data_IF_379869769215
#
_entry.id   IF_379869769215
#
_cell.length_a   1.000
_cell.length_b   1.000
_cell.length_c   1.000
_cell.angle_alpha   90.00
_cell.angle_beta   90.00
_cell.angle_gamma   90.00
#
_symmetry.space_group_name_H-M   'P 1'
#
loop_
_entity.id
_entity.type
_entity.pdbx_description
1 polymer ?
#
# COMPACT_ATOMS: atom_id res chain seq x y z
N UNK A 1 28.64 -67.15 51.40
CA UNK A 1 27.56 -66.02 51.45
C UNK A 1 28.56 -65.02 50.33
N UNK A 2 28.09 -64.69 49.07
CA UNK A 2 28.38 -63.92 48.24
C UNK A 2 27.22 -62.68 48.17
N UNK A 3 28.02 -61.52 48.22
CA UNK A 3 27.22 -60.23 48.77
C UNK A 3 27.20 -59.62 47.01
N UNK A 4 25.41 -59.73 46.26
CA UNK A 4 25.19 -59.32 45.74
C UNK A 4 25.60 -57.26 45.99
N UNK A 5 26.26 -56.31 44.83
CA UNK A 5 25.86 -55.50 45.11
C UNK A 5 25.09 -54.50 43.54
N UNK A 6 24.01 -53.84 44.01
CA UNK A 6 23.07 -53.05 42.68
C UNK A 6 24.07 -52.05 42.22
N UNK A 7 24.55 -52.08 40.90
CA UNK A 7 24.56 -50.57 40.11
C UNK A 7 23.55 -50.06 39.88
N UNK A 8 23.49 -49.22 40.24
CA UNK A 8 22.10 -47.84 40.29
C UNK A 8 23.07 -47.31 38.50
N UNK A 9 22.48 -47.61 37.49
CA UNK A 9 22.58 -47.31 36.15
C UNK A 9 21.99 -45.59 36.18
N UNK A 10 22.48 -44.65 36.21
CA UNK A 10 21.86 -42.88 35.73
C UNK A 10 21.27 -43.13 34.41
N UNK A 11 20.23 -43.04 34.15
CA UNK A 11 20.10 -43.00 32.71
C UNK A 11 19.73 -41.03 32.45
N UNK A 12 20.69 -40.39 32.36
CA UNK A 12 20.41 -39.18 32.07
C UNK A 12 19.20 -39.14 30.57
N UNK A 13 18.16 -38.32 30.45
CA UNK A 13 17.62 -38.04 29.40
C UNK A 13 18.11 -37.34 28.80
N UNK A 14 17.94 -37.35 27.33
CA UNK A 14 18.92 -36.37 26.44
C UNK A 14 17.31 -35.53 26.34
N UNK A 15 17.43 -34.13 26.67
CA UNK A 15 16.35 -33.27 26.35
C UNK A 15 16.67 -32.98 24.51
N UNK A 16 16.13 -33.91 23.90
CA UNK A 16 16.46 -32.68 22.31
C UNK A 16 15.57 -31.14 22.68
N UNK A 17 16.19 -30.38 22.65
CA UNK A 17 16.17 -28.57 22.13
C UNK A 17 15.62 -29.13 20.96
N UNK A 18 14.18 -29.12 20.57
CA UNK A 18 13.33 -28.21 19.61
C UNK A 18 13.86 -27.23 19.35
N UNK A 19 14.69 -26.47 18.57
CA UNK A 19 15.05 -25.46 18.07
C UNK A 19 13.89 -25.51 17.19
N UNK A 20 12.76 -23.83 17.82
CA UNK A 20 11.48 -23.97 16.87
C UNK A 20 12.56 -22.58 16.35
N UNK A 21 12.61 -22.85 14.40
CA UNK A 21 13.26 -21.78 14.11
C UNK A 21 12.25 -20.74 13.95
N UNK A 22 12.03 -19.74 14.50
CA UNK A 22 10.61 -18.86 14.14
C UNK A 22 10.68 -18.70 12.76
N UNK A 23 9.74 -18.92 12.03
CA UNK A 23 9.50 -18.66 10.55
C UNK A 23 10.33 -17.48 10.39
N UNK A 24 11.23 -17.28 9.36
CA UNK A 24 11.83 -15.79 9.06
C UNK A 24 10.62 -14.92 7.99
N UNK A 25 10.50 -14.14 8.95
CA UNK A 25 9.36 -13.15 8.29
C UNK A 25 9.49 -13.09 7.05
N UNK A 26 8.85 -13.30 6.28
CA UNK A 26 8.53 -13.17 4.65
C UNK A 26 8.68 -11.28 5.02
N UNK A 27 9.64 -11.20 4.08
CA UNK A 27 9.21 -9.50 3.97
C UNK A 27 8.71 -9.13 2.18
N UNK A 28 7.85 -8.17 2.49
CA UNK A 28 7.29 -7.78 1.00
C UNK A 28 8.87 -7.06 0.15
N UNK A 29 9.53 -6.88 0.86
CA UNK A 29 11.05 -6.51 -0.21
C UNK A 29 11.75 -7.66 -0.90
N UNK A 30 11.66 -8.71 -0.10
CA UNK A 30 12.17 -9.99 -0.75
C UNK A 30 11.30 -10.65 -2.57
N UNK A 31 9.75 -10.35 -2.13
CA UNK A 31 9.08 -10.35 -2.70
C UNK A 31 9.17 -9.49 -4.14
N UNK A 32 9.46 -8.15 -3.69
CA UNK A 32 9.85 -6.96 -4.85
C UNK A 32 11.48 -7.44 -5.31
N UNK A 33 12.42 -7.85 -4.56
CA UNK A 33 13.53 -8.28 -5.09
C UNK A 33 13.22 -8.91 -5.91
N UNK A 34 12.66 -9.95 -5.86
CA UNK A 34 12.37 -11.16 -6.85
C UNK A 34 11.36 -10.70 -8.13
N UNK A 35 10.78 -9.60 -8.15
CA UNK A 35 9.92 -8.88 -9.21
C UNK A 35 11.21 -8.17 -10.13
N UNK A 36 11.49 -7.06 -9.53
CA UNK A 36 12.91 -6.77 -10.00
C UNK A 36 13.85 -7.71 -11.34
N UNK A 37 14.47 -8.86 -10.57
CA UNK A 37 15.21 -9.75 -11.05
C UNK A 37 14.50 -10.69 -11.97
N UNK A 38 12.74 -10.03 -12.29
CA UNK A 38 12.25 -11.21 -13.33
C UNK A 38 11.65 -12.42 -12.37
N UNK A 39 11.82 -12.88 -11.48
CA UNK A 39 11.56 -14.04 -11.01
C UNK A 39 10.00 -14.01 -10.07
N UNK A 40 9.17 -13.90 -11.39
CA UNK A 40 7.96 -13.47 -10.99
C UNK A 40 7.28 -14.32 -9.62
N UNK A 41 7.45 -15.65 -10.15
CA UNK A 41 6.73 -16.93 -9.64
C UNK A 41 7.83 -16.74 -7.46
N UNK A 42 8.73 -16.45 -7.71
CA UNK A 42 8.99 -16.68 -6.24
C UNK A 42 8.25 -15.12 -5.98
N UNK A 43 8.29 -14.06 -6.69
CA UNK A 43 8.04 -12.48 -5.99
C UNK A 43 6.31 -13.32 -5.17
N UNK A 44 5.80 -13.85 -6.58
CA UNK A 44 4.15 -14.72 -5.89
C UNK A 44 4.23 -15.15 -4.46
N UNK A 45 5.23 -16.01 -4.67
CA UNK A 45 5.23 -17.21 -3.56
C UNK A 45 5.34 -16.09 -1.92
N UNK A 46 6.81 -15.50 -2.25
CA UNK A 46 6.75 -14.59 -1.06
C UNK A 46 5.95 -13.26 -0.63
N UNK A 47 4.82 -12.89 -1.58
CA UNK A 47 3.61 -12.41 -1.39
C UNK A 47 2.13 -12.34 -0.94
N UNK A 48 2.21 -14.02 -1.29
CA UNK A 48 1.00 -14.53 -1.01
C UNK A 48 0.64 -14.84 0.65
N UNK A 49 1.70 -15.43 1.53
CA UNK A 49 1.33 -15.18 2.84
C UNK A 49 0.83 -14.07 3.54
N UNK A 50 1.91 -13.00 2.89
CA UNK A 50 1.91 -11.37 3.67
C UNK A 50 0.48 -11.31 3.39
N UNK A 51 0.40 -11.28 1.89
CA UNK A 51 -1.40 -10.58 1.52
C UNK A 51 -2.39 -11.18 1.99
N UNK A 52 -1.92 -12.79 2.40
CA UNK A 52 -3.82 -13.22 3.18
C UNK A 52 -3.29 -13.22 4.56
N UNK A 53 -2.51 -12.75 4.88
CA UNK A 53 -1.91 -12.47 6.29
C UNK A 53 -2.89 -11.17 6.44
N UNK A 54 -3.07 -9.73 5.80
CA UNK A 54 -3.46 -8.87 5.61
C UNK A 54 -2.50 -7.58 5.12
N UNK A 55 -1.48 -8.23 5.10
CA UNK A 55 -0.33 -7.02 5.01
C UNK A 55 -1.12 -6.27 3.25
N UNK A 56 -1.02 -4.98 3.06
CA UNK A 56 -1.65 -3.92 2.30
C UNK A 56 -0.80 -3.76 0.98
N UNK A 57 0.95 -3.28 1.10
CA UNK A 57 1.43 -3.84 0.21
C UNK A 57 1.88 -5.20 -0.68
N UNK A 58 2.07 -5.94 0.07
CA UNK A 58 1.65 -7.35 -0.26
C UNK A 58 0.47 -7.88 -1.25
N UNK A 59 -0.65 -7.17 -1.04
CA UNK A 59 -1.97 -7.27 -1.86
C UNK A 59 -1.99 -6.65 -2.48
N UNK A 60 -1.61 -5.16 -2.87
CA UNK A 60 -1.35 -4.78 -4.07
C UNK A 60 -0.57 -5.26 -5.18
N UNK A 61 0.82 -5.38 -4.54
CA UNK A 61 1.75 -6.11 -5.44
C UNK A 61 1.00 -7.49 -6.21
N UNK A 62 0.53 -8.59 -5.01
CA UNK A 62 -0.42 -9.44 -5.56
C UNK A 62 -1.23 -9.63 -6.60
N UNK A 63 -2.10 -8.10 -6.45
CA UNK A 63 -3.08 -7.51 -7.55
C UNK A 63 -2.10 -6.98 -8.78
N UNK A 64 -1.13 -7.05 -8.92
CA UNK A 64 -0.53 -6.65 -9.74
C UNK A 64 -0.17 -7.58 -10.69
N UNK A 65 0.82 -8.36 -9.99
CA UNK A 65 1.13 -10.25 -10.45
C UNK A 65 -0.07 -10.55 -11.15
N UNK A 66 -1.27 -10.99 -10.69
CA UNK A 66 -2.49 -11.20 -11.35
C UNK A 66 -2.96 -10.50 -12.85
N UNK A 67 -3.47 -9.09 -12.76
CA UNK A 67 -3.02 -8.30 -13.54
C UNK A 67 -2.40 -7.99 -14.39
N UNK A 68 -1.27 -8.35 -14.66
CA UNK A 68 -0.26 -8.86 -15.81
C UNK A 68 0.10 -9.86 -16.12
N UNK A 69 -0.53 -10.74 -15.13
CA UNK A 69 -0.42 -12.25 -15.52
C UNK A 69 1.44 -12.80 -15.62
N UNK A 70 1.74 -12.11 -14.42
CA UNK A 70 3.37 -12.32 -14.07
C UNK A 70 3.21 -13.13 -12.82
N UNK A 71 4.01 -14.83 -12.75
CA UNK A 71 4.24 -15.53 -11.72
C UNK A 71 2.84 -16.27 -11.29
N UNK A 72 1.82 -15.61 -11.94
CA UNK A 72 0.52 -16.06 -12.28
C UNK A 72 -0.43 -16.27 -13.33
N UNK A 73 -1.29 -17.18 -14.01
CA UNK A 73 -2.53 -16.64 -15.02
C UNK A 73 -2.72 -15.03 -14.76
N UNK A 74 -2.83 -14.31 -16.13
CA UNK A 74 -3.79 -13.15 -16.04
C UNK A 74 -5.39 -13.05 -15.55
N UNK A 75 -5.51 -12.64 -14.30
CA UNK A 75 -7.04 -12.72 -13.90
C UNK A 75 -7.49 -11.58 -13.44
N UNK A 76 -8.22 -10.42 -13.87
CA UNK A 76 -8.89 -9.23 -13.35
C UNK A 76 -9.67 -9.30 -12.46
N UNK A 77 -10.30 -10.35 -12.18
CA UNK A 77 -11.10 -10.50 -11.04
C UNK A 77 -10.64 -10.57 -9.64
N UNK A 78 -9.35 -11.12 -9.33
CA UNK A 78 -8.45 -11.63 -8.52
C UNK A 78 -7.62 -10.43 -8.44
N UNK A 79 -7.14 -9.80 -9.44
CA UNK A 79 -6.53 -8.30 -9.47
C UNK A 79 -7.43 -7.01 -8.34
N UNK A 80 -8.56 -7.41 -8.99
CA UNK A 80 -9.40 -6.55 -8.41
C UNK A 80 -9.77 -6.66 -6.65
N UNK A 81 -10.40 -7.89 -6.48
CA UNK A 81 -10.13 -8.19 -5.11
C UNK A 81 -8.73 -8.34 -4.67
N UNK A 82 -7.97 -8.24 -4.90
CA UNK A 82 -6.53 -8.43 -4.08
C UNK A 82 -6.77 -6.68 -4.07
N UNK A 83 -6.75 -5.70 -4.76
CA UNK A 83 -6.60 -3.90 -4.90
C UNK A 83 -7.38 -3.68 -3.93
N UNK A 84 -8.92 -4.52 -4.05
CA UNK A 84 -9.88 -3.71 -3.04
C UNK A 84 -9.99 -3.79 -1.41
N UNK A 85 -9.11 -5.31 -1.19
CA UNK A 85 -8.61 -5.41 0.09
C UNK A 85 -7.60 -4.22 0.49
N UNK A 86 -6.46 -3.68 -0.28
CA UNK A 86 -5.07 -2.96 -0.19
C UNK A 86 -5.71 -1.93 0.05
N UNK A 87 -6.70 -1.17 -0.69
CA UNK A 87 -7.54 -0.42 -0.81
C UNK A 87 -8.06 -0.15 0.43
N UNK A 88 -9.17 -0.73 1.17
CA UNK A 88 -9.44 -0.59 2.20
C UNK A 88 -8.52 -0.22 3.23
N UNK A 89 -7.66 -0.26 3.49
CA UNK A 89 -6.25 -0.05 4.01
C UNK A 89 -6.09 0.99 4.05
N UNK A 90 -6.15 1.80 3.02
CA UNK A 90 -5.82 3.55 2.56
C UNK A 90 -4.26 3.05 1.09
N UNK A 91 -4.65 1.91 0.84
CA UNK A 91 -3.30 1.83 -0.07
C UNK A 91 -3.57 2.55 -1.61
N UNK A 92 -2.94 3.71 -1.98
CA UNK A 92 -3.43 4.61 -2.61
C UNK A 92 -3.38 3.99 -3.63
N UNK A 93 -2.10 3.29 -4.26
CA UNK A 93 -2.17 3.09 -5.72
C UNK A 93 -3.03 1.56 -6.07
N UNK A 94 -3.11 0.89 -5.08
CA UNK A 94 -4.63 -0.01 -4.78
C UNK A 94 -5.83 0.53 -5.63
N UNK A 95 -6.13 1.93 -5.08
CA UNK A 95 -7.18 2.49 -5.32
C UNK A 95 -7.44 3.04 -6.31
N UNK A 96 -6.06 3.91 -6.78
CA UNK A 96 -6.29 4.25 -8.05
C UNK A 96 -5.98 2.95 -9.34
N UNK A 97 -6.01 1.78 -9.42
CA UNK A 97 -5.58 0.61 -10.11
C UNK A 97 -7.10 0.06 -9.80
N UNK A 98 -7.82 -0.36 -8.67
CA UNK A 98 -9.07 -0.53 -8.50
C UNK A 98 -10.33 0.40 -9.26
N UNK A 99 -10.11 1.79 -9.06
CA UNK A 99 -10.51 2.68 -10.07
C UNK A 99 -10.53 2.37 -11.68
N UNK A 100 -9.48 2.03 -12.15
CA UNK A 100 -8.87 2.07 -13.17
C UNK A 100 -9.79 0.47 -14.11
N UNK A 101 -9.41 -0.21 -13.14
CA UNK A 101 -10.12 -1.87 -13.28
C UNK A 101 -11.69 -2.03 -13.31
N UNK A 102 -12.83 -1.48 -12.39
CA UNK A 102 -13.65 -0.98 -12.46
C UNK A 102 -14.45 -0.58 -14.02
N UNK A 103 -13.88 0.61 -14.23
CA UNK A 103 -14.07 1.34 -15.16
C UNK A 103 -13.89 0.79 -16.64
N UNK A 104 -12.95 0.05 -16.79
CA UNK A 104 -12.37 -0.79 -17.73
C UNK A 104 -13.70 -2.36 -17.95
N UNK A 105 -14.10 -2.44 -16.96
CA UNK A 105 -15.08 -3.67 -16.69
C UNK A 105 -16.22 -3.14 -17.36
N UNK A 106 -16.40 -1.97 -17.33
CA UNK A 106 -18.01 -1.05 -17.66
C UNK A 106 -19.16 -0.63 -16.39
N UNK A 107 -17.97 -0.91 -15.11
CA UNK A 107 -18.88 -0.94 -14.08
C UNK A 107 -18.47 0.78 -13.72
N UNK A 108 -18.67 1.41 -14.38
CA UNK A 108 -18.12 2.64 -14.48
C UNK A 108 -18.66 3.91 -13.36
N UNK A 109 -20.56 3.38 -13.11
CA UNK A 109 -20.91 4.13 -11.60
C UNK A 109 -19.92 3.90 -10.25
N UNK A 110 -19.40 2.55 -10.72
CA UNK A 110 -18.77 2.10 -9.14
C UNK A 110 -17.31 2.81 -9.31
N UNK A 111 -16.89 2.84 -10.26
CA UNK A 111 -15.37 3.57 -10.35
C UNK A 111 -14.97 5.04 -10.28
N UNK A 112 -16.40 5.65 -10.22
CA UNK A 112 -16.05 7.26 -10.55
C UNK A 112 -15.86 7.89 -8.90
N UNK A 113 -16.32 6.91 -7.53
CA UNK A 113 -15.94 7.89 -6.80
C UNK A 113 -14.15 7.24 -6.38
N UNK A 114 -13.49 6.00 -6.36
CA UNK A 114 -12.05 5.87 -6.84
C UNK A 114 -11.24 6.54 -8.15
N UNK A 115 -11.92 6.90 -9.27
CA UNK A 115 -11.24 8.05 -10.04
C UNK A 115 -11.47 9.32 -9.72
N UNK A 116 -12.49 10.06 -9.34
CA UNK A 116 -12.17 11.57 -8.55
C UNK A 116 -11.06 11.12 -7.53
N UNK A 117 -11.15 10.41 -6.69
CA UNK A 117 -10.09 10.96 -5.63
C UNK A 117 -8.93 10.47 -5.91
N UNK A 118 -8.47 9.66 -7.17
CA UNK A 118 -7.16 9.54 -7.80
C UNK A 118 -6.79 10.49 -8.63
N UNK A 119 -7.84 11.49 -9.26
CA UNK A 119 -7.42 12.20 -10.17
C UNK A 119 -6.86 13.33 -9.32
N UNK A 120 -8.03 13.85 -7.79
CA UNK A 120 -7.55 14.83 -6.80
C UNK A 120 -5.64 14.69 -6.22
N UNK A 121 -5.88 13.45 -5.95
CA UNK A 121 -4.40 13.10 -5.94
C UNK A 121 -3.01 13.56 -7.51
N UNK A 122 -3.81 13.70 -8.66
CA UNK A 122 -2.54 14.18 -9.91
C UNK A 122 -2.61 12.89 -10.38
N UNK A 123 -3.51 11.65 -9.86
CA UNK A 123 -2.99 10.83 -11.01
C UNK A 123 -3.31 10.85 -12.86
N UNK A 124 -2.68 10.65 -13.61
CA UNK A 124 -2.51 10.82 -15.03
C UNK A 124 -4.09 10.27 -15.70
N UNK A 125 -4.16 8.88 -15.63
CA UNK A 125 -4.93 8.39 -16.25
C UNK A 125 -6.56 8.41 -15.42
N UNK A 126 -6.22 8.72 -14.33
CA UNK A 126 -7.72 9.01 -13.69
C UNK A 126 -8.41 10.48 -13.89
N UNK A 127 -7.25 11.63 -14.07
CA UNK A 127 -7.22 13.08 -14.32
C UNK A 127 -7.86 12.75 -15.84
N UNK A 128 -7.75 11.89 -16.62
CA UNK A 128 -7.84 11.76 -18.22
C UNK A 128 -9.49 11.00 -18.34
N UNK A 129 -9.78 10.03 -17.42
CA UNK A 129 -10.93 9.41 -17.61
C UNK A 129 -11.80 10.92 -17.05
N UNK A 130 -11.29 11.08 -15.77
CA UNK A 130 -12.56 12.55 -15.06
C UNK A 130 -12.63 13.40 -16.28
N UNK A 131 -12.04 13.99 -17.14
CA UNK A 131 -11.72 15.08 -17.80
C UNK A 131 -12.58 14.31 -18.75
N UNK A 132 -12.54 13.67 -19.32
CA UNK A 132 -13.89 12.82 -20.40
C UNK A 132 -14.70 12.67 -19.98
N UNK A 133 -15.21 12.45 -17.79
CA UNK A 133 -16.52 12.41 -17.90
C UNK A 133 -17.23 13.85 -18.16
N UNK A 134 -16.07 14.92 -17.50
CA UNK A 134 -16.62 16.31 -17.46
C UNK A 134 -17.34 16.50 -18.99
N UNK A 135 -16.30 15.98 -20.15
CA UNK A 135 -16.48 16.66 -21.68
C UNK A 135 -17.75 16.15 -22.56
N UNK A 136 -18.44 14.86 -21.88
CA UNK A 136 -19.14 14.38 -21.91
C UNK A 136 -20.43 14.97 -21.29
N UNK A 137 -20.37 14.94 -19.73
CA UNK A 137 -21.55 15.16 -19.03
C UNK A 137 -22.27 13.81 -18.91
N UNK A 138 -22.05 12.53 -19.28
CA UNK A 138 -22.50 11.06 -18.68
C UNK A 138 -22.16 10.32 -17.13
N UNK A 139 -21.05 10.39 -16.94
CA UNK A 139 -20.33 10.28 -15.39
C UNK A 139 -20.29 12.06 -14.42
N UNK A 140 -19.47 12.40 -15.02
CA UNK A 140 -20.26 13.96 -13.91
C UNK A 140 -20.57 14.87 -14.83
N UNK A 141 -21.19 16.37 -13.96
CA UNK A 141 -21.64 17.33 -14.63
C UNK A 141 -21.06 17.96 -15.96
N UNK A 142 -21.16 18.41 -17.02
CA UNK A 142 -20.52 18.68 -17.76
C UNK A 142 -19.97 20.20 -18.04
N UNK A 143 -18.48 20.16 -17.66
CA UNK A 143 -17.81 21.11 -17.79
C UNK A 143 -16.35 21.43 -18.53
N UNK A 144 -16.38 21.64 -19.82
CA UNK A 144 -15.51 21.92 -20.69
C UNK A 144 -14.27 22.52 -20.05
N UNK A 145 -14.17 23.78 -19.29
CA UNK A 145 -12.96 24.34 -18.88
C UNK A 145 -11.94 23.13 -17.98
N UNK A 146 -13.06 22.47 -17.23
CA UNK A 146 -12.78 21.42 -16.01
C UNK A 146 -12.25 20.45 -16.98
N UNK A 147 -12.85 19.78 -17.42
CA UNK A 147 -12.58 18.80 -18.73
C UNK A 147 -11.37 18.93 -19.27
N UNK A 148 -10.93 20.37 -20.07
CA UNK A 148 -9.62 21.11 -20.68
C UNK A 148 -8.40 20.29 -19.65
N UNK A 149 -8.39 21.32 -18.41
CA UNK A 149 -7.65 21.40 -17.54
C UNK A 149 -6.90 20.06 -16.95
N UNK A 150 -8.22 19.10 -16.56
CA UNK A 150 -7.48 17.82 -16.52
C UNK A 150 -7.18 17.03 -17.70
N UNK A 151 -7.37 16.89 -18.47
CA UNK A 151 -6.69 16.28 -19.81
C UNK A 151 -5.26 17.17 -20.45
N UNK A 152 -5.21 18.29 -19.51
CA UNK A 152 -3.88 19.13 -19.63
C UNK A 152 -2.99 19.01 -18.67
N UNK A 153 -3.70 18.54 -17.24
CA UNK A 153 -2.17 17.66 -16.28
C UNK A 153 -1.93 16.39 -16.65
N UNK A 154 -3.11 15.46 -17.42
CA UNK A 154 -2.85 14.31 -17.67
C UNK A 154 -1.47 14.26 -18.99
N UNK A 155 -1.77 14.94 -19.47
CA UNK A 155 -0.80 14.92 -20.70
C UNK A 155 0.47 15.63 -20.38
N UNK A 156 0.71 17.15 -19.26
CA UNK A 156 1.68 17.33 -18.62
C UNK A 156 2.30 16.47 -17.95
N UNK A 157 1.77 15.02 -17.56
CA UNK A 157 2.25 14.34 -16.51
C UNK A 157 2.50 13.55 -17.74
N UNK A 158 3.41 13.47 -18.93
CA UNK A 158 3.39 12.02 -19.94
C UNK A 158 2.59 11.12 -20.21
N UNK A 159 0.94 11.05 -20.05
CA UNK A 159 0.60 10.36 -20.21
C UNK A 159 -0.18 10.53 -22.17
N UNK A 160 0.28 9.77 -22.54
CA UNK A 160 0.38 10.14 -24.53
C UNK A 160 -1.45 10.30 -25.02
N UNK A 161 -1.89 9.32 -24.58
CA UNK A 161 -3.67 9.13 -24.98
C UNK A 161 -3.94 10.03 -24.64
N UNK A 162 -3.78 11.60 -23.40
CA UNK A 162 -4.26 12.48 -23.05
C UNK A 162 -4.06 13.81 -23.95
N UNK A 163 -2.69 13.75 -24.49
CA UNK A 163 -1.50 14.83 -25.09
C UNK A 163 -2.56 14.33 -26.65
N UNK A 164 -2.99 13.40 -26.73
CA UNK A 164 -3.32 12.98 -28.21
C UNK A 164 -5.10 13.79 -28.15
N UNK A 165 -5.65 13.24 -26.91
CA UNK A 165 -7.34 14.20 -26.66
C UNK A 165 -6.60 15.59 -26.74
N UNK A 166 -6.02 16.26 -25.99
CA UNK A 166 -6.08 17.82 -26.18
C UNK A 166 -6.01 18.14 -27.43
N UNK A 167 -5.13 17.52 -28.36
CA UNK A 167 -5.40 18.28 -29.48
C UNK A 167 -6.55 18.14 -30.32
N UNK A 168 -7.47 17.16 -29.74
CA UNK A 168 -9.09 16.98 -30.15
C UNK A 168 -9.47 18.49 -29.32
N UNK A 169 -9.89 18.27 -28.24
CA UNK A 169 -10.28 19.25 -27.62
C UNK A 169 -9.57 20.46 -27.89
N UNK A 170 -8.51 20.69 -28.57
CA UNK A 170 -8.35 22.56 -29.07
C UNK A 170 -8.94 22.93 -30.11
N UNK A 171 -9.97 21.93 -30.88
CA UNK A 171 -10.89 21.95 -32.00
C UNK A 171 -12.32 21.85 -31.27
N UNK A 172 -12.54 21.44 -29.97
CA UNK A 172 -14.13 21.03 -30.49
C UNK A 172 -14.43 21.56 -29.11
N UNK A 173 -13.47 22.37 -28.29
CA UNK A 173 -13.43 23.29 -27.23
C UNK A 173 -13.81 25.09 -27.56
N UNK A 174 -14.67 25.83 -27.51
CA UNK A 174 -14.20 27.16 -28.04
C UNK A 174 -13.07 27.66 -26.98
N UNK A 175 -12.15 28.65 -27.16
CA UNK A 175 -11.11 29.47 -26.91
C UNK A 175 -11.52 30.12 -25.66
N UNK A 176 -12.42 30.68 -25.25
CA UNK A 176 -12.86 30.99 -24.10
C UNK A 176 -13.11 30.43 -23.28
N UNK A 177 -13.89 28.88 -23.28
CA UNK A 177 -13.74 27.67 -22.20
C UNK A 177 -12.29 26.81 -21.58
N UNK A 178 -11.26 27.29 -23.01
CA UNK A 178 -9.48 26.67 -23.43
C UNK A 178 -9.41 27.47 -21.96
N UNK A 179 -8.98 28.37 -22.14
CA UNK A 179 -8.74 29.69 -21.39
C UNK A 179 -9.26 29.61 -20.30
N UNK A 180 -10.42 29.50 -19.80
CA UNK A 180 -10.77 29.38 -18.42
C UNK A 180 -10.37 28.02 -17.71
N UNK A 181 -10.26 26.97 -18.35
CA UNK A 181 -9.23 25.73 -17.75
C UNK A 181 -8.16 25.98 -17.89
N UNK A 182 -7.25 26.52 -18.77
CA UNK A 182 -6.07 26.88 -18.34
C UNK A 182 -6.13 28.13 -17.40
N UNK A 183 -6.59 28.63 -16.58
CA UNK A 183 -6.79 29.42 -15.39
C UNK A 183 -6.54 28.77 -14.31
N UNK A 184 -7.45 27.46 -14.24
CA UNK A 184 -7.81 26.90 -13.23
C UNK A 184 -6.95 25.80 -12.81
N UNK A 185 -5.59 25.46 -13.71
CA UNK A 185 -4.22 25.19 -13.05
C UNK A 185 -3.61 24.88 -12.14
N UNK A 186 -3.29 26.35 -11.79
CA UNK A 186 -2.52 26.45 -10.46
C UNK A 186 -3.41 26.17 -9.13
N UNK A 187 -4.51 26.01 -9.39
CA UNK A 187 -5.61 25.74 -7.93
C UNK A 187 -5.78 24.25 -8.47
N UNK A 188 -6.28 23.44 -9.44
CA UNK A 188 -5.99 21.95 -9.43
C UNK A 188 -4.68 21.34 -9.37
N UNK A 189 -2.96 21.81 -9.09
CA UNK A 189 -1.85 21.75 -9.07
C UNK A 189 -1.91 21.58 -7.30
N UNK A 190 -2.59 22.82 -6.55
CA UNK A 190 -2.16 23.08 -5.19
C UNK A 190 -3.58 22.14 -4.53
N UNK A 191 -4.58 21.97 -5.20
CA UNK A 191 -5.55 20.79 -4.51
C UNK A 191 -4.91 19.45 -4.68
N UNK A 192 -3.92 19.06 -5.81
CA UNK A 192 -3.72 17.72 -6.11
C UNK A 192 -2.67 17.82 -4.89
N UNK A 193 -1.94 18.69 -4.43
CA UNK A 193 -0.29 18.40 -3.39
C UNK A 193 -1.25 18.14 -2.41
N UNK A 194 -1.98 18.83 -1.81
CA UNK A 194 -3.06 18.84 -0.18
C UNK A 194 -3.70 17.61 -0.23
N UNK A 195 -4.32 17.23 -1.62
CA UNK A 195 -4.42 15.54 -1.48
C UNK A 195 -4.05 14.62 -1.22
N UNK A 196 -2.78 14.70 -1.77
CA UNK A 196 -1.67 13.69 -1.96
C UNK A 196 -0.77 13.34 -0.41
N UNK A 197 -0.83 15.15 0.30
CA UNK A 197 -0.13 14.92 1.91
C UNK A 197 -1.48 14.44 2.72
N UNK A 198 -2.52 14.79 2.68
CA UNK A 198 -3.14 14.45 3.03
C UNK A 198 -3.39 12.55 3.75
N UNK A 199 -3.68 12.53 2.18
CA UNK A 199 -3.78 11.00 1.82
C UNK A 199 -2.49 9.96 2.23
N UNK A 200 -1.84 10.69 1.82
CA UNK A 200 -0.25 10.18 3.30
C UNK A 200 -0.48 9.86 4.57
N UNK A 201 -0.70 11.06 5.14
CA UNK A 201 -1.32 11.60 6.82
C UNK A 201 -2.20 10.26 6.80
N UNK A 202 -3.10 10.42 5.94
CA UNK A 202 -4.15 9.34 7.00
C UNK A 202 -3.87 7.77 7.01
N UNK A 203 -3.14 7.09 5.76
CA UNK A 203 -2.53 6.44 5.85
C UNK A 203 -1.54 5.80 6.93
N UNK A 204 -0.69 6.71 6.83
CA UNK A 204 0.41 6.78 8.24
C UNK A 204 -0.28 5.68 9.63
N UNK A 205 0.64 4.81 9.89
CA UNK A 205 0.30 4.29 11.46
C UNK A 205 0.09 5.37 12.49
N UNK A 206 -0.86 5.20 13.46
CA UNK A 206 -1.41 6.11 14.28
C UNK A 206 0.37 6.52 14.71
N UNK A 207 0.60 7.73 15.61
CA UNK A 207 1.74 8.11 15.55
C UNK A 207 2.24 6.74 17.01
N UNK A 208 2.98 6.44 17.23
CA UNK A 208 3.39 5.18 18.59
C UNK A 208 3.58 5.92 19.57
N UNK A 209 2.54 5.76 20.85
CA UNK A 209 2.47 6.86 22.09
C UNK A 209 3.62 6.97 22.25
N UNK A 210 4.01 7.95 22.62
CA UNK A 210 5.54 8.02 23.41
C UNK A 210 5.34 7.31 24.73
N UNK A 211 6.30 6.50 24.91
CA UNK A 211 6.66 5.99 25.87
C UNK A 211 6.36 6.30 27.21
N UNK A 212 5.23 6.22 28.33
CA UNK A 212 5.15 6.63 29.09
C UNK A 212 6.62 6.59 30.52
N UNK A 213 6.69 8.35 30.79
CA UNK A 213 7.67 8.25 31.31
C UNK A 213 8.02 6.83 32.61
N UNK A 214 8.99 6.22 32.25
CA UNK A 214 9.21 4.91 33.20
C UNK A 214 9.13 5.21 35.09
N UNK A 215 7.95 5.08 35.55
CA UNK A 215 8.11 5.26 37.08
C UNK A 215 9.22 4.55 38.03
N UNK A 216 9.80 6.02 38.58
CA UNK A 216 11.15 5.63 39.10
C UNK A 216 11.22 4.29 39.92
N UNK A 217 11.81 3.41 39.92
CA UNK A 217 11.96 1.72 40.16
C UNK A 217 12.29 2.43 41.59
N UNK A 218 11.99 2.32 42.77
CA UNK A 218 11.48 2.28 43.96
C UNK A 218 12.66 1.30 44.39
N UNK A 219 14.33 1.69 43.96
CA UNK A 219 15.29 0.82 44.84
C UNK A 219 15.42 0.34 46.18
N UNK A 220 15.07 -1.14 46.43
CA UNK A 220 15.06 -1.63 47.85
C UNK A 220 16.43 -1.37 48.15
N UNK A 221 16.29 -0.33 49.27
CA UNK A 221 17.63 -0.36 50.00
C UNK A 221 17.97 -1.53 50.88
N UNK A 222 19.21 -2.15 50.36
CA UNK A 222 19.67 -2.70 51.79
C UNK A 222 20.03 -3.50 52.79
N UNK A 223 19.66 -4.15 53.54
CA UNK A 223 19.74 -3.60 55.11
C UNK A 223 21.75 -3.63 55.45
N UNK A 224 22.19 -2.73 56.22
CA UNK A 224 23.28 -2.16 56.64
C UNK A 224 23.86 -3.85 56.91
N UNK A 225 25.04 -3.65 56.95
CA UNK A 225 25.89 -4.98 57.33
C UNK A 225 26.41 -4.95 58.62
N UNK A 226 25.98 -5.23 59.74
CA UNK A 226 26.47 -5.64 61.23
C UNK A 226 28.31 -5.90 60.95
N UNK A 227 29.22 -4.82 61.58
CA UNK A 227 30.55 -5.47 61.43
C UNK A 227 30.56 -6.64 62.64
N UNK A 228 31.32 -7.63 62.02
CA UNK A 228 31.69 -8.56 63.04
C UNK A 228 32.59 -8.30 63.70
N UNK A 229 32.52 -9.29 64.70
CA UNK A 229 33.00 -9.35 66.23
C UNK A 229 34.52 -9.80 65.58
N UNK A 230 35.84 -8.89 66.35
CA UNK A 230 37.20 -9.93 66.26
C UNK A 230 37.22 -10.90 67.28
N UNK A 231 38.07 -12.17 66.57
CA UNK A 231 38.31 -13.16 67.37
C UNK A 231 39.73 -12.58 67.88
N UNK A 232 40.43 -12.89 69.34
CA UNK A 232 41.69 -13.11 69.93
C UNK A 232 42.14 -14.30 69.96
#
# INVERSE_FOLDING_TARGET
MRRFRPTFSLALPLIAASMLTAPAFADVKDGVDAWQSGNYPAAVAEWRPLALAGDADAQFNLGQAYKLGRGVPADLTQAEDWYRRAAKQGHLQAEDNLGLILFTANRRAEAMPFIINSAARGEPRAQYVLGTAHFNGDLAAQDWPRAYALTKRASDAGLGIASARLVQLDNLIPLEQRQRGLAMLPEIERGEQQARLAAVNAAAPPAAAKPAPASPVKVASLPASTPGTSYT
#
